data_IF_473034636356
#
_entry.id   IF_473034636356
#
_cell.length_a   1.000
_cell.length_b   1.000
_cell.length_c   1.000
_cell.angle_alpha   90.00
_cell.angle_beta   90.00
_cell.angle_gamma   90.00
#
_symmetry.space_group_name_H-M   'P 1'
#
loop_
_entity.id
_entity.type
_entity.pdbx_description
1 polymer ?
#
# COMPACT_ATOMS: atom_id res chain seq x y z
N UNK A 1 -3.69 -28.19 -12.94
CA UNK A 1 -4.13 -27.27 -11.35
C UNK A 1 -3.90 -25.94 -11.75
N UNK A 2 -5.76 -25.59 -11.86
CA UNK A 2 -5.86 -24.22 -12.49
C UNK A 2 -5.89 -23.10 -10.80
N UNK A 3 -5.05 -22.72 -9.94
CA UNK A 3 -5.47 -21.87 -8.99
C UNK A 3 -5.49 -20.65 -9.37
N UNK A 4 -7.14 -20.20 -9.23
CA UNK A 4 -7.64 -18.90 -9.49
C UNK A 4 -8.49 -19.21 -8.13
N UNK A 5 -8.62 -19.60 -7.16
CA UNK A 5 -9.89 -18.57 -6.07
C UNK A 5 -8.88 -17.27 -6.39
N UNK A 6 -9.61 -16.44 -7.10
CA UNK A 6 -9.50 -14.89 -7.13
C UNK A 6 -8.38 -14.12 -6.35
N UNK A 7 -7.29 -14.02 -7.89
CA UNK A 7 -6.43 -12.84 -7.06
C UNK A 7 -6.74 -11.61 -6.96
N UNK A 8 -7.64 -11.23 -5.60
CA UNK A 8 -7.99 -10.18 -5.35
C UNK A 8 -7.27 -9.42 -4.23
N UNK A 9 -6.70 -8.22 -3.76
CA UNK A 9 -5.98 -7.80 -2.82
C UNK A 9 -7.12 -8.12 -1.67
N UNK A 10 -6.10 -8.63 -0.26
CA UNK A 10 -6.74 -8.70 0.62
C UNK A 10 -6.95 -7.06 1.48
N UNK A 11 -6.28 -5.97 0.77
CA UNK A 11 -6.72 -4.52 1.48
C UNK A 11 -7.45 -4.13 0.49
N UNK A 12 -8.66 -3.23 0.44
CA UNK A 12 -9.45 -2.62 -0.32
C UNK A 12 -9.14 -0.70 0.21
N UNK A 13 -9.68 -0.11 -0.78
CA UNK A 13 -9.31 1.03 -0.22
C UNK A 13 -10.70 1.67 -0.16
N UNK A 14 -11.40 2.59 1.19
CA UNK A 14 -12.49 2.80 1.68
C UNK A 14 -12.68 3.88 0.57
N UNK A 15 -12.34 4.98 -0.10
CA UNK A 15 -12.59 5.91 -0.99
C UNK A 15 -13.31 5.17 -2.37
N UNK A 16 -14.25 6.09 -2.08
CA UNK A 16 -15.67 5.80 -2.79
C UNK A 16 -16.76 4.12 -3.01
N UNK A 17 -16.26 3.69 -1.69
CA UNK A 17 -16.55 1.92 -1.93
C UNK A 17 -18.12 1.92 -1.81
N UNK A 18 -18.40 1.46 -2.73
CA UNK A 18 -19.73 1.26 -2.65
C UNK A 18 -20.48 -0.45 -1.89
N UNK A 19 -21.14 0.23 -1.29
CA UNK A 19 -22.09 -1.26 0.01
C UNK A 19 -23.31 -1.68 -0.76
N UNK A 20 -23.47 -3.07 -0.96
CA UNK A 20 -25.01 -3.30 -1.78
C UNK A 20 -24.99 -4.72 -0.46
N UNK A 21 -26.37 -4.58 -0.51
CA UNK A 21 -27.30 -5.87 -0.40
C UNK A 21 -27.03 -6.98 -1.43
N UNK A 22 -27.61 -7.65 -0.69
CA UNK A 22 -27.75 -9.34 -1.55
C UNK A 22 -28.84 -9.46 -1.75
N UNK A 23 -29.41 -9.68 -2.38
CA UNK A 23 -30.91 -10.19 -2.50
C UNK A 23 -31.00 -11.76 -1.52
N UNK A 24 -31.98 -11.93 -0.76
CA UNK A 24 -32.38 -13.32 0.15
C UNK A 24 -31.14 -13.61 0.47
N UNK A 25 -29.83 -12.75 0.75
CA UNK A 25 -28.87 -13.12 1.85
C UNK A 25 -29.23 -12.44 2.61
N UNK A 26 -29.69 -12.26 4.14
CA UNK A 26 -29.78 -11.74 5.43
C UNK A 26 -28.31 -10.79 5.73
N UNK A 27 -27.47 -12.08 5.86
CA UNK A 27 -25.95 -12.33 6.45
C UNK A 27 -25.16 -11.39 5.39
N UNK A 28 -25.24 -11.07 4.07
CA UNK A 28 -24.65 -11.07 2.44
C UNK A 28 -24.28 -9.49 2.29
N UNK A 29 -23.85 -9.00 2.01
CA UNK A 29 -22.94 -8.14 1.43
C UNK A 29 -22.02 -7.64 0.40
N UNK A 30 -22.61 -7.18 -0.60
CA UNK A 30 -21.57 -6.97 -0.88
C UNK A 30 -20.30 -5.18 -1.24
N UNK A 31 -19.24 -5.47 -1.50
CA UNK A 31 -18.32 -4.38 -1.30
C UNK A 31 -17.93 -4.18 -2.54
N UNK A 32 -17.98 -2.67 -3.44
CA UNK A 32 -18.01 -2.45 -4.76
C UNK A 32 -16.54 -1.74 -4.84
N UNK A 33 -15.48 -1.65 -4.92
CA UNK A 33 -14.15 -0.56 -4.66
C UNK A 33 -14.27 0.27 -6.49
N UNK A 34 -13.31 1.49 -6.67
CA UNK A 34 -13.80 2.21 -7.44
C UNK A 34 -12.35 2.07 -8.37
N UNK A 35 -11.33 1.71 -7.88
CA UNK A 35 -10.30 1.83 -8.82
C UNK A 35 -8.94 1.03 -8.52
N UNK A 36 -8.81 -0.57 -9.25
CA UNK A 36 -10.02 -0.84 -10.05
C UNK A 36 -11.04 -1.14 -9.31
N UNK A 37 -12.17 -1.24 -10.34
CA UNK A 37 -13.42 -1.46 -9.64
C UNK A 37 -13.80 -3.49 -9.92
N UNK A 38 -13.99 -4.00 -8.32
CA UNK A 38 -13.94 -4.92 -7.78
C UNK A 38 -14.83 -5.15 -7.10
N UNK A 39 -15.58 -6.43 -7.13
CA UNK A 39 -16.73 -6.68 -6.46
C UNK A 39 -16.55 -7.63 -5.12
N UNK A 40 -16.64 -7.96 -3.82
CA UNK A 40 -15.99 -8.78 -2.97
C UNK A 40 -17.66 -8.84 -2.56
N UNK A 41 -17.57 -10.17 -1.82
CA UNK A 41 -18.88 -10.88 -1.52
C UNK A 41 -18.30 -11.05 -0.16
N UNK A 42 -19.25 -10.55 1.05
CA UNK A 42 -19.00 -10.39 2.53
C UNK A 42 -20.19 -11.08 3.40
N UNK A 43 -20.24 -12.11 4.12
CA UNK A 43 -21.06 -12.27 5.29
C UNK A 43 -20.22 -12.53 6.23
N UNK A 44 -21.34 -11.64 7.39
CA UNK A 44 -21.25 -11.40 8.58
C UNK A 44 -21.92 -12.65 9.23
N UNK A 45 -21.71 -12.34 10.61
CA UNK A 45 -22.57 -13.39 11.69
C UNK A 45 -23.33 -13.80 11.92
N UNK A 46 -24.84 -12.42 11.21
CA UNK A 46 -26.16 -12.29 11.79
C UNK A 46 -26.35 -11.10 10.99
N UNK A 47 -27.54 -11.01 10.63
CA UNK A 47 -28.17 -9.89 10.01
C UNK A 47 -28.07 -8.64 11.02
N UNK A 48 -28.07 -8.44 11.99
CA UNK A 48 -27.69 -7.41 13.01
C UNK A 48 -26.07 -6.88 12.74
N UNK A 49 -25.01 -7.82 12.56
CA UNK A 49 -24.08 -7.61 12.36
C UNK A 49 -23.54 -6.72 10.97
N UNK A 50 -24.51 -7.61 10.25
CA UNK A 50 -24.18 -7.12 9.10
C UNK A 50 -24.80 -5.93 8.00
N UNK A 51 -26.01 -5.57 9.36
CA UNK A 51 -26.70 -4.55 9.40
C UNK A 51 -25.51 -3.01 10.19
N UNK A 52 -24.80 -3.46 10.95
CA UNK A 52 -23.64 -2.92 11.62
C UNK A 52 -22.88 -2.47 10.96
N UNK A 53 -22.50 -3.71 10.45
CA UNK A 53 -20.95 -3.28 9.57
C UNK A 53 -21.65 -2.02 7.69
N UNK A 54 -22.80 -2.74 7.33
CA UNK A 54 -22.95 -1.26 6.64
C UNK A 54 -22.78 -0.07 7.02
N UNK A 55 -23.53 0.20 7.92
CA UNK A 55 -23.45 1.21 8.26
C UNK A 55 -22.07 2.19 8.98
N UNK A 56 -21.19 1.41 9.34
CA UNK A 56 -20.03 1.98 9.94
C UNK A 56 -19.04 2.01 8.42
N UNK A 57 -18.89 1.03 7.55
CA UNK A 57 -18.02 0.99 6.37
C UNK A 57 -19.07 2.53 5.97
N UNK A 58 -20.35 2.49 5.54
CA UNK A 58 -20.89 3.66 4.65
C UNK A 58 -20.75 5.18 5.22
N UNK A 59 -20.32 5.21 6.80
CA UNK A 59 -19.83 6.43 7.49
C UNK A 59 -18.77 6.72 7.15
N UNK A 60 -17.25 5.68 7.49
CA UNK A 60 -16.34 5.92 7.47
C UNK A 60 -16.15 6.33 5.89
N UNK A 61 -16.69 5.84 4.73
CA UNK A 61 -16.95 6.28 3.13
C UNK A 61 -16.76 7.59 3.25
N UNK A 62 -17.60 7.89 3.99
CA UNK A 62 -18.38 9.64 3.97
C UNK A 62 -16.97 10.25 4.31
N UNK A 63 -16.54 10.11 5.73
CA UNK A 63 -15.58 10.54 6.24
C UNK A 63 -14.50 10.19 5.96
N UNK A 64 -13.61 9.66 4.48
CA UNK A 64 -12.42 9.61 4.04
C UNK A 64 -12.19 10.49 3.57
N UNK A 65 -11.21 11.35 4.28
CA UNK A 65 -10.97 12.49 3.31
C UNK A 65 -10.19 12.17 2.08
N UNK A 66 -9.61 13.50 1.15
CA UNK A 66 -9.15 13.24 -0.37
C UNK A 66 -7.90 12.64 -0.04
N UNK A 67 -7.68 11.62 -0.73
CA UNK A 67 -6.27 11.68 -0.81
C UNK A 67 -5.46 12.53 -1.16
N UNK A 68 -5.90 14.00 -2.16
CA UNK A 68 -4.93 14.83 -2.25
C UNK A 68 -4.64 15.33 -1.20
N UNK A 69 -5.46 15.73 0.02
CA UNK A 69 -5.18 16.35 1.27
C UNK A 69 -4.10 15.68 2.42
N UNK A 70 -3.39 14.40 1.90
CA UNK A 70 -2.84 13.42 2.41
C UNK A 70 -1.70 12.87 1.71
N UNK A 71 -1.17 14.01 0.78
CA UNK A 71 -0.03 13.05 -0.30
C UNK A 71 1.19 12.88 0.51
N UNK A 72 1.52 12.69 1.57
CA UNK A 72 2.37 11.94 2.28
C UNK A 72 2.64 10.73 2.69
N UNK A 73 1.05 10.12 2.22
CA UNK A 73 0.93 8.63 2.88
C UNK A 73 1.24 7.89 1.55
N UNK A 74 2.39 7.19 1.62
CA UNK A 74 2.43 6.17 0.26
C UNK A 74 1.57 5.09 0.57
N UNK A 75 0.87 4.70 -0.60
CA UNK A 75 0.20 3.66 -0.29
C UNK A 75 0.51 2.11 -0.94
N UNK A 76 0.06 0.81 -0.40
CA UNK A 76 0.49 -0.23 -1.28
C UNK A 76 0.75 -0.79 -2.45
N UNK A 77 0.16 0.41 -3.25
CA UNK A 77 -0.19 0.44 -4.54
C UNK A 77 1.14 0.73 -5.29
N UNK A 78 1.40 2.17 -4.84
CA UNK A 78 2.53 2.96 -5.33
C UNK A 78 4.03 1.90 -4.52
N UNK A 79 4.07 1.63 -3.34
CA UNK A 79 5.24 0.83 -2.71
C UNK A 79 5.02 -0.37 -3.96
N UNK A 80 4.52 -1.10 -4.42
CA UNK A 80 4.12 -2.15 -5.13
C UNK A 80 4.91 -1.67 -6.40
N UNK A 81 4.08 -0.87 -7.40
CA UNK A 81 4.89 0.15 -8.13
C UNK A 81 6.41 0.04 -8.28
N UNK A 82 6.77 1.10 -7.15
CA UNK A 82 8.16 1.29 -7.09
C UNK A 82 9.23 0.19 -6.97
N UNK A 83 8.89 -0.69 -6.34
CA UNK A 83 9.21 -2.14 -6.56
C UNK A 83 9.30 -2.67 -7.71
N UNK A 84 8.42 -2.66 -8.45
CA UNK A 84 8.04 -3.14 -10.12
C UNK A 84 9.23 -2.22 -10.88
N UNK A 85 9.05 -0.73 -10.79
CA UNK A 85 9.96 0.09 -11.45
C UNK A 85 11.42 0.39 -11.11
N UNK A 86 11.64 -0.23 -9.21
CA UNK A 86 13.54 -0.70 -9.48
C UNK A 86 13.86 -1.78 -10.04
N UNK A 87 13.17 -3.07 -10.69
CA UNK A 87 13.68 -4.22 -11.49
C UNK A 87 13.77 -3.93 -13.02
N UNK A 88 12.94 -2.95 -13.58
CA UNK A 88 13.11 -2.78 -15.30
C UNK A 88 14.49 -1.53 -14.81
N UNK A 89 15.41 -1.48 -14.23
CA UNK A 89 16.74 -0.57 -14.62
C UNK A 89 17.90 -1.84 -14.90
N UNK A 90 17.95 -2.75 -15.35
CA UNK A 90 18.78 -4.21 -15.52
C UNK A 90 19.22 -4.04 -17.03
N UNK A 91 19.28 -2.94 -18.11
CA UNK A 91 19.87 -2.88 -19.34
C UNK A 91 21.09 -3.45 -19.02
N UNK A 92 21.33 -4.87 -19.41
CA UNK A 92 22.24 -5.35 -19.91
C UNK A 92 23.31 -4.39 -21.11
N UNK A 93 24.36 -4.28 -20.82
CA UNK A 93 25.11 -3.79 -21.61
C UNK A 93 26.56 -4.73 -21.43
N UNK A 94 26.86 -5.16 -22.24
CA UNK A 94 28.19 -6.36 -22.25
C UNK A 94 29.20 -5.28 -22.41
N UNK A 95 30.29 -5.19 -20.92
CA UNK A 95 31.64 -4.15 -21.00
C UNK A 95 32.69 -4.82 -22.15
N UNK A 96 33.18 -4.86 -23.02
CA UNK A 96 34.36 -5.62 -23.60
C UNK A 96 35.71 -5.65 -22.71
N UNK A 97 35.59 -4.74 -21.71
CA UNK A 97 36.95 -5.66 -21.06
C UNK A 97 37.04 -6.03 -19.54
N UNK A 98 37.00 -6.77 -19.76
CA UNK A 98 37.08 -7.73 -17.98
C UNK A 98 38.02 -7.14 -17.11
N UNK A 99 37.68 -6.70 -16.02
CA UNK A 99 38.59 -6.61 -15.05
C UNK A 99 38.13 -7.72 -14.06
N UNK A 100 39.04 -8.62 -13.28
CA UNK A 100 38.83 -9.36 -12.47
C UNK A 100 39.26 -9.10 -11.25
N UNK A 101 38.77 -7.67 -10.55
CA UNK A 101 39.08 -7.58 -8.86
C UNK A 101 38.14 -5.88 -8.94
N UNK A 102 36.68 -6.38 -8.22
CA UNK A 102 36.01 -5.11 -7.84
C UNK A 102 34.58 -5.92 -6.91
N UNK A 103 34.73 -7.13 -6.30
CA UNK A 103 33.74 -7.50 -5.46
C UNK A 103 34.26 -6.41 -4.19
N UNK A 104 32.43 -5.68 -4.12
CA UNK A 104 32.16 -4.30 -3.57
C UNK A 104 32.42 -3.02 -4.18
N UNK A 105 31.21 -3.08 -4.92
CA UNK A 105 30.93 -1.24 -4.82
C UNK A 105 29.48 -0.84 -4.42
N UNK A 106 30.22 -0.06 -2.81
CA UNK A 106 29.26 0.40 -2.20
C UNK A 106 29.37 1.64 -2.51
N UNK A 107 28.70 2.83 -3.63
CA UNK A 107 28.97 4.24 -3.95
C UNK A 107 27.06 4.40 -3.60
N UNK A 108 26.54 4.04 -2.76
CA UNK A 108 24.66 4.31 -2.54
C UNK A 108 24.74 5.62 -2.09
N UNK A 109 24.36 6.96 -2.90
CA UNK A 109 24.35 7.88 -2.48
C UNK A 109 23.12 8.14 -1.64
N UNK A 110 22.55 7.22 -1.15
CA UNK A 110 21.77 6.89 0.08
C UNK A 110 22.41 6.81 1.48
N UNK A 111 23.56 6.90 1.54
CA UNK A 111 24.72 6.21 2.81
C UNK A 111 24.63 8.30 3.34
N UNK A 112 24.80 9.13 2.52
CA UNK A 112 25.32 10.62 3.01
C UNK A 112 23.77 10.86 3.65
N UNK A 113 22.60 10.78 2.89
CA UNK A 113 21.68 11.12 3.51
C UNK A 113 21.48 10.95 5.18
N UNK A 114 21.81 9.22 5.17
CA UNK A 114 21.27 8.45 6.38
C UNK A 114 21.91 9.51 7.74
N UNK A 115 23.04 9.72 7.09
CA UNK A 115 24.35 10.18 7.71
C UNK A 115 24.19 11.49 8.70
N UNK A 116 23.48 12.15 7.61
CA UNK A 116 23.09 14.05 8.22
C UNK A 116 21.94 13.49 9.01
N UNK A 117 20.78 13.08 8.96
CA UNK A 117 20.00 12.27 9.71
C UNK A 117 19.98 11.75 11.39
N UNK A 118 21.44 11.10 11.37
CA UNK A 118 22.08 10.60 12.61
C UNK A 118 22.28 11.74 13.16
N UNK A 119 23.38 12.76 12.69
CA UNK A 119 24.11 13.87 13.27
C UNK A 119 23.00 14.56 13.58
N UNK A 120 22.06 15.25 12.81
CA UNK A 120 21.00 16.07 12.82
C UNK A 120 20.12 15.83 14.49
N UNK A 121 19.86 14.08 14.49
CA UNK A 121 19.44 13.67 15.95
C UNK A 121 20.22 13.81 16.92
N UNK A 122 21.73 13.98 16.60
CA UNK A 122 22.81 13.95 17.94
C UNK A 122 22.59 15.27 18.32
N UNK A 123 22.65 16.23 17.59
CA UNK A 123 23.04 17.42 17.91
C UNK A 123 21.67 18.19 18.56
N UNK A 124 20.16 17.79 18.40
CA UNK A 124 19.14 17.89 18.74
C UNK A 124 18.83 17.56 20.17
N UNK A 125 19.58 16.48 20.68
CA UNK A 125 19.39 15.79 21.95
C UNK A 125 20.90 16.32 22.59
N UNK A 126 21.90 16.67 21.97
CA UNK A 126 22.86 17.78 23.45
C UNK A 126 22.46 19.33 23.88
N UNK A 127 21.27 19.60 23.05
CA UNK A 127 20.55 20.56 23.21
C UNK A 127 19.74 20.83 24.72
N UNK A 128 19.37 19.56 24.91
CA UNK A 128 18.79 19.53 25.88
C UNK A 128 18.88 18.62 27.18
N UNK A 129 20.43 19.27 27.61
CA UNK A 129 21.09 19.16 28.98
C UNK A 129 21.84 20.09 29.35
N UNK A 130 21.58 21.01 28.43
CA UNK A 130 22.67 22.36 29.27
C UNK A 130 21.14 23.38 29.71
#
# INVERSE_FOLDING_TARGET
MLLSFQDKPAVISIQDLIVRDIANQEKGMFLISNAPPEMYEVHAASRDDRNTWMKVIQQSVKLCPDRADFPFIETESEASLRKLKGKSSREDGPSPWGNPRSLFRTESLDSLHGDKLIQEAIREGTVLHN
#
